data_IF_962232522298
#
_entry.id   IF_962232522298
#
_cell.length_a   1.000
_cell.length_b   1.000
_cell.length_c   1.000
_cell.angle_alpha   90.00
_cell.angle_beta   90.00
_cell.angle_gamma   90.00
#
_symmetry.space_group_name_H-M   'P 1'
#
loop_
_entity.id
_entity.type
_entity.pdbx_description
1 polymer ?
#
# COMPACT_ATOMS: atom_id res chain seq x y z
N UNK A 1 -11.24 -12.54 4.01
CA UNK A 1 -10.17 -11.99 3.50
C UNK A 1 -9.63 -11.70 2.88
N UNK A 2 -9.59 -12.49 1.66
CA UNK A 2 -9.55 -11.37 0.22
C UNK A 2 -10.64 -11.12 -0.62
N UNK A 3 -11.24 -10.46 0.17
CA UNK A 3 -12.54 -9.35 0.08
C UNK A 3 -12.34 -8.05 0.98
N UNK A 4 -11.34 -8.09 1.48
CA UNK A 4 -11.05 -6.81 1.87
C UNK A 4 -9.77 -5.71 0.71
N UNK A 5 -8.79 -6.43 0.43
CA UNK A 5 -7.84 -6.56 -0.49
C UNK A 5 -8.81 -5.41 -1.89
N UNK A 6 -9.79 -6.65 -2.34
CA UNK A 6 -10.21 -5.96 -3.59
C UNK A 6 -11.46 -5.54 -3.27
N UNK A 7 -12.03 -5.40 -2.45
CA UNK A 7 -12.55 -3.52 -2.08
C UNK A 7 -11.57 -2.58 -1.85
N UNK A 8 -10.33 -2.63 -1.66
CA UNK A 8 -9.59 -1.47 -1.47
C UNK A 8 -8.84 -1.70 -2.77
N UNK A 9 -8.84 -2.04 -3.48
CA UNK A 9 -8.41 -2.04 -4.84
C UNK A 9 -9.53 -1.49 -5.98
N UNK A 10 -10.74 -1.66 -5.83
CA UNK A 10 -11.77 -0.91 -6.37
C UNK A 10 -11.81 0.09 -6.22
N UNK A 11 -12.20 0.50 -4.42
CA UNK A 11 -12.41 2.40 -4.08
C UNK A 11 -10.73 3.20 -4.47
N UNK A 12 -9.77 2.09 -4.50
CA UNK A 12 -8.21 2.70 -4.79
C UNK A 12 -8.13 2.85 -6.79
N UNK A 13 -9.20 2.33 -7.42
CA UNK A 13 -9.67 2.42 -9.03
C UNK A 13 -10.05 3.42 -9.24
N UNK A 14 -11.35 3.75 -8.23
CA UNK A 14 -12.21 4.92 -8.43
C UNK A 14 -11.73 6.14 -7.47
N UNK A 15 -10.78 6.26 -7.31
CA UNK A 15 -9.91 7.38 -6.45
C UNK A 15 -10.74 7.67 -5.19
N UNK A 16 -11.41 6.71 -4.63
CA UNK A 16 -11.53 6.59 -2.96
C UNK A 16 -10.64 6.50 -1.92
N UNK A 17 -9.95 7.39 -2.18
CA UNK A 17 -8.36 6.77 -1.16
C UNK A 17 -8.54 6.37 0.36
N UNK A 18 -9.86 7.31 0.81
CA UNK A 18 -10.29 7.04 1.90
C UNK A 18 -10.09 5.76 2.52
N UNK A 19 -11.21 5.31 1.92
CA UNK A 19 -12.19 4.15 1.89
C UNK A 19 -11.40 2.53 1.18
N UNK A 20 -9.97 2.98 0.52
CA UNK A 20 -8.93 2.51 -0.25
C UNK A 20 -8.27 2.10 1.31
N UNK A 21 -7.42 2.79 1.64
CA UNK A 21 -6.58 3.18 2.80
C UNK A 21 -7.02 2.35 4.09
N UNK A 22 -8.56 2.64 4.15
CA UNK A 22 -9.42 1.89 5.20
C UNK A 22 -9.30 0.15 5.18
N UNK A 23 -9.66 -0.29 3.97
CA UNK A 23 -9.61 -1.62 3.51
C UNK A 23 -8.08 -2.35 3.51
N UNK A 24 -7.13 -1.60 3.08
CA UNK A 24 -5.65 -2.02 3.09
C UNK A 24 -5.43 -2.12 4.50
N UNK A 25 -5.24 -1.18 5.42
CA UNK A 25 -5.09 -1.11 6.91
C UNK A 25 -5.46 -2.37 7.70
N UNK A 26 -6.86 -2.62 7.03
CA UNK A 26 -7.86 -4.27 7.56
C UNK A 26 -6.67 -5.54 7.36
N UNK A 27 -5.90 -5.32 6.07
CA UNK A 27 -5.66 -6.60 5.51
C UNK A 27 -4.71 -6.70 5.98
N UNK A 28 -4.08 -5.56 6.56
CA UNK A 28 -2.15 -5.39 7.36
C UNK A 28 -2.43 -6.26 8.60
N UNK A 29 -3.18 -5.20 9.36
CA UNK A 29 -4.00 -5.93 10.76
C UNK A 29 -4.15 -7.50 10.53
N UNK A 30 -4.54 -7.97 9.77
CA UNK A 30 -4.67 -9.27 9.87
C UNK A 30 -3.41 -9.73 9.37
N UNK A 31 -2.24 -10.48 10.08
CA UNK A 31 -0.74 -10.57 9.86
C UNK A 31 -0.40 -11.55 9.45
N UNK A 32 -2.15 -12.45 9.12
CA UNK A 32 -1.91 -13.97 9.11
C UNK A 32 -2.38 -13.98 7.20
N UNK A 33 -2.66 -12.87 6.97
CA UNK A 33 -2.99 -12.65 5.46
C UNK A 33 -2.22 -12.88 4.33
N UNK A 34 -2.06 -13.95 3.66
CA UNK A 34 -1.66 -14.08 2.01
C UNK A 34 -1.24 -12.47 1.37
N UNK A 35 -1.91 -11.57 1.24
CA UNK A 35 -2.51 -10.49 0.97
C UNK A 35 -1.82 -8.89 1.56
N UNK A 36 -0.84 -9.12 2.55
CA UNK A 36 -0.31 -8.22 3.18
C UNK A 36 0.45 -7.81 2.29
N UNK A 37 1.72 -8.50 1.74
CA UNK A 37 2.70 -7.45 0.94
C UNK A 37 1.70 -6.85 -0.39
N UNK A 38 0.55 -7.18 -0.55
CA UNK A 38 0.02 -6.45 -1.68
C UNK A 38 -0.55 -5.32 -1.04
N UNK A 39 -1.27 -5.13 0.29
CA UNK A 39 -1.91 -4.25 0.69
C UNK A 39 -0.98 -3.09 1.25
N UNK A 40 0.18 -3.50 1.24
CA UNK A 40 1.45 -2.68 2.20
C UNK A 40 1.77 -2.03 0.66
N UNK A 41 2.01 -2.47 -0.42
CA UNK A 41 1.93 -1.91 -1.51
C UNK A 41 1.38 -0.82 -1.91
N UNK A 42 -0.14 -1.07 -2.00
CA UNK A 42 -1.30 -0.28 -2.21
C UNK A 42 -1.67 0.51 -1.42
N UNK A 43 -1.22 0.25 -0.09
CA UNK A 43 -1.64 2.01 0.92
C UNK A 43 -0.25 2.73 0.53
N UNK A 44 0.76 2.42 0.44
CA UNK A 44 1.81 3.46 -0.23
C UNK A 44 1.26 4.09 -1.45
N UNK A 45 0.63 3.56 -2.14
CA UNK A 45 0.39 4.30 -3.75
C UNK A 45 -0.64 5.25 -3.29
N UNK A 46 -1.69 4.71 -2.04
CA UNK A 46 -2.62 5.67 -1.92
C UNK A 46 -1.98 6.92 -1.22
N UNK A 47 -1.51 6.77 -0.51
CA UNK A 47 -0.41 8.11 0.06
C UNK A 47 0.39 9.01 -0.61
N UNK A 48 0.86 8.16 -1.59
CA UNK A 48 1.19 9.39 -3.06
C UNK A 48 0.42 9.74 -3.78
N UNK A 49 -0.90 9.54 -3.92
CA UNK A 49 -1.66 10.30 -5.00
C UNK A 49 -2.73 11.14 -3.89
N UNK A 50 -2.29 10.61 -2.15
CA UNK A 50 -2.97 11.83 -1.73
C UNK A 50 -2.34 13.11 -1.29
N UNK A 51 -0.65 12.87 -1.60
CA UNK A 51 -0.14 13.98 -1.58
C UNK A 51 1.14 13.73 -0.20
N UNK A 52 0.42 12.60 0.79
CA UNK A 52 0.61 12.23 2.29
C UNK A 52 2.40 11.84 1.85
N UNK A 53 3.31 12.59 1.42
CA UNK A 53 4.65 12.14 0.79
C UNK A 53 5.30 11.77 2.27
N UNK A 54 4.96 11.86 3.39
CA UNK A 54 6.21 11.49 4.70
C UNK A 54 5.16 9.91 4.52
N UNK A 55 3.76 10.08 4.75
CA UNK A 55 3.67 8.08 5.18
C UNK A 55 4.14 7.55 3.65
N UNK A 56 3.96 7.79 2.20
CA UNK A 56 4.51 7.23 1.33
C UNK A 56 5.68 6.97 1.65
N UNK A 57 6.71 7.39 2.15
CA UNK A 57 8.38 7.21 2.11
C UNK A 57 7.93 5.86 3.24
N UNK A 58 7.73 6.45 4.49
CA UNK A 58 7.91 5.39 5.30
C UNK A 58 7.29 3.95 5.12
N UNK A 59 6.06 3.99 3.75
CA UNK A 59 5.34 2.84 3.46
C UNK A 59 6.13 1.90 2.63
N UNK A 60 6.52 2.74 1.89
CA UNK A 60 7.21 2.34 0.82
C UNK A 60 9.04 1.92 1.21
N UNK A 61 9.60 2.14 2.83
CA UNK A 61 10.36 1.83 3.17
C UNK A 61 10.15 0.35 3.58
N UNK A 62 8.90 0.21 4.16
CA UNK A 62 8.27 -1.08 4.70
C UNK A 62 8.50 -2.42 3.26
N UNK A 63 7.68 -1.81 2.24
CA UNK A 63 7.86 -2.84 0.86
C UNK A 63 9.23 -2.69 0.63
N UNK A 64 10.45 -1.49 0.66
CA UNK A 64 11.51 -1.74 0.09
C UNK A 64 12.31 -3.39 0.64
N UNK A 65 12.10 -3.33 2.36
CA UNK A 65 12.97 -4.44 3.13
C UNK A 65 11.67 -5.43 3.34
N UNK A 66 10.70 -5.81 2.40
CA UNK A 66 10.05 -7.05 2.28
C UNK A 66 10.71 -7.84 1.20
N UNK A 67 9.96 -8.95 1.06
CA UNK A 67 10.55 -9.76 0.07
C UNK A 67 10.05 -10.15 -0.60
N UNK A 68 8.73 -9.38 -0.87
CA UNK A 68 7.74 -8.77 -2.16
C UNK A 68 8.25 -8.80 -2.93
N UNK A 69 7.68 -8.96 -4.45
CA UNK A 69 7.43 -8.40 -5.55
C UNK A 69 7.64 -6.99 -5.86
N UNK A 70 6.71 -6.38 -5.14
CA UNK A 70 7.07 -5.28 -4.80
C UNK A 70 8.13 -4.26 -4.31
N UNK A 71 9.50 -4.51 -4.32
CA UNK A 71 10.46 -4.54 -2.98
C UNK A 71 11.18 -3.64 -4.30
N UNK A 72 11.77 -3.68 -5.14
CA UNK A 72 12.70 -3.18 -6.14
C UNK A 72 11.74 -2.27 -6.87
N UNK A 73 10.20 -1.85 -7.12
CA UNK A 73 9.49 -0.71 -7.05
C UNK A 73 9.36 0.27 -6.11
N UNK A 74 9.20 -0.36 -4.41
CA UNK A 74 8.97 0.33 -3.61
C UNK A 74 10.73 1.31 -3.85
N UNK A 75 11.78 0.75 -3.87
CA UNK A 75 12.85 1.11 -4.00
C UNK A 75 13.16 2.48 -4.43
N UNK A 76 12.70 2.19 -6.09
CA UNK A 76 12.57 3.04 -7.81
C UNK A 76 11.87 4.52 -6.66
N UNK A 77 10.83 4.29 -6.44
CA UNK A 77 9.43 5.64 -6.09
C UNK A 77 10.24 5.99 -4.60
N UNK A 78 11.03 5.58 -3.64
CA UNK A 78 12.01 5.88 -2.92
C UNK A 78 12.45 6.82 -3.08
N UNK A 79 13.34 6.63 -4.09
CA UNK A 79 14.67 7.73 -4.46
C UNK A 79 14.12 9.04 -5.26
N UNK A 80 12.57 8.63 -5.98
CA UNK A 80 11.71 9.82 -6.93
C UNK A 80 11.05 10.45 -5.91
N UNK A 81 10.68 10.11 -4.94
CA UNK A 81 10.38 10.85 -3.74
C UNK A 81 10.86 12.08 -2.74
N UNK A 82 12.01 12.03 -3.23
CA UNK A 82 13.19 12.64 -2.57
C UNK A 82 13.22 14.57 -2.65
#
# INVERSE_FOLDING_TARGET
MGSALMNGISNYEIKNYPEAEGSFRKVIADDKSYFVDHAQWYLGLCYIQTGEIQKARDQMSIVDKSNSIYSKKARKILRALK
#
